data_IF_686862385545
#
_entry.id   IF_686862385545
#
_cell.length_a   1.000
_cell.length_b   1.000
_cell.length_c   1.000
_cell.angle_alpha   90.00
_cell.angle_beta   90.00
_cell.angle_gamma   90.00
#
_symmetry.space_group_name_H-M   'P 1'
#
loop_
_entity.id
_entity.type
_entity.pdbx_description
1 polymer ?
#
# COMPACT_ATOMS: atom_id res chain seq x y z
N UNK A 1 5.54 -6.76 48.29
CA UNK A 1 5.36 -6.66 49.69
C UNK A 1 6.78 -6.36 49.78
N UNK A 2 7.07 -4.99 50.93
CA UNK A 2 8.00 -4.32 50.99
C UNK A 2 7.63 -4.58 52.83
N UNK A 3 8.63 -5.39 53.23
CA UNK A 3 8.53 -5.85 54.83
C UNK A 3 7.17 -6.93 54.84
N UNK A 4 6.80 -7.85 54.06
CA UNK A 4 5.50 -8.66 54.54
C UNK A 4 4.62 -8.18 54.51
N UNK A 5 4.00 -7.19 54.13
CA UNK A 5 3.06 -6.44 54.06
C UNK A 5 2.34 -6.51 52.81
N UNK A 6 1.15 -6.34 52.16
CA UNK A 6 0.51 -6.32 51.25
C UNK A 6 0.48 -4.68 50.56
N UNK A 7 1.41 -4.45 49.60
CA UNK A 7 1.46 -2.99 49.05
C UNK A 7 0.23 -3.14 48.19
N UNK A 8 -0.97 -1.31 48.63
CA UNK A 8 -1.64 -1.00 47.72
C UNK A 8 -0.94 0.42 47.27
N UNK A 9 -1.30 0.49 45.89
CA UNK A 9 -0.81 1.71 44.66
C UNK A 9 -2.21 2.47 45.20
N UNK A 10 -2.33 3.34 45.53
CA UNK A 10 -3.16 4.38 45.11
C UNK A 10 -2.70 6.36 44.41
N UNK A 11 -3.35 6.18 43.03
CA UNK A 11 -2.58 7.08 42.21
C UNK A 11 -3.94 7.56 41.27
N UNK A 12 -3.78 9.27 41.63
CA UNK A 12 -4.92 9.73 40.69
C UNK A 12 -3.95 10.42 39.43
N UNK A 13 -4.66 10.04 38.22
CA UNK A 13 -4.44 10.47 36.79
C UNK A 13 -5.57 11.23 36.59
N UNK A 14 -4.96 12.45 36.15
CA UNK A 14 -6.18 13.33 35.79
C UNK A 14 -5.92 13.52 33.92
N UNK A 15 -7.07 14.33 33.37
CA UNK A 15 -7.18 13.86 31.95
C UNK A 15 -5.84 14.71 31.02
N UNK A 16 -5.45 15.59 31.51
CA UNK A 16 -4.32 16.66 30.98
C UNK A 16 -3.10 15.17 31.23
N UNK A 17 -3.12 14.65 32.10
CA UNK A 17 -1.49 13.97 32.39
C UNK A 17 -1.72 12.79 31.22
N UNK A 18 -2.96 12.19 30.99
CA UNK A 18 -3.33 11.16 30.21
C UNK A 18 -2.91 11.84 28.66
N UNK A 19 -3.38 12.85 28.80
CA UNK A 19 -3.23 13.41 27.09
C UNK A 19 -2.15 13.79 27.07
N UNK A 20 -1.09 14.42 27.95
CA UNK A 20 0.45 14.42 28.30
C UNK A 20 0.96 13.81 27.53
N UNK A 21 0.74 12.32 28.55
CA UNK A 21 1.23 11.16 27.95
C UNK A 21 1.11 9.89 26.86
N UNK A 22 0.28 10.76 26.38
CA UNK A 22 -0.72 9.73 24.98
C UNK A 22 -0.23 10.73 23.66
N UNK A 23 0.67 12.02 23.72
CA UNK A 23 0.48 13.36 22.78
C UNK A 23 1.02 12.58 21.44
N UNK A 24 2.65 11.80 21.64
CA UNK A 24 3.17 11.25 20.77
C UNK A 24 2.48 10.22 20.31
N UNK A 25 1.60 9.82 20.65
CA UNK A 25 0.66 8.71 19.38
C UNK A 25 -0.55 9.66 18.68
N UNK A 26 -0.86 10.46 19.48
CA UNK A 26 -2.28 11.24 18.47
C UNK A 26 -0.95 12.02 17.20
N UNK A 27 -0.23 12.49 17.62
CA UNK A 27 0.29 13.35 16.76
C UNK A 27 1.24 12.66 15.49
N UNK A 28 1.34 11.40 15.53
CA UNK A 28 1.76 10.13 15.11
C UNK A 28 0.43 10.01 13.90
N UNK A 29 -0.78 10.52 14.22
CA UNK A 29 -1.79 9.89 13.35
C UNK A 29 -1.82 11.34 12.63
N UNK A 30 -1.41 12.35 12.28
CA UNK A 30 -1.47 14.44 12.06
C UNK A 30 -0.97 13.50 10.18
N UNK A 31 0.28 13.30 9.93
CA UNK A 31 0.79 13.16 8.78
C UNK A 31 0.03 12.43 7.72
N UNK A 32 -0.79 11.01 8.15
CA UNK A 32 -1.56 10.41 7.48
C UNK A 32 -2.61 10.94 6.58
N UNK A 33 -3.53 11.53 8.15
CA UNK A 33 -4.66 12.28 7.84
C UNK A 33 -4.34 13.56 6.43
N UNK A 34 -3.02 14.27 6.87
CA UNK A 34 -2.49 15.49 5.72
C UNK A 34 -2.17 14.38 4.60
N UNK A 35 -1.71 13.41 4.38
CA UNK A 35 -1.24 12.89 3.26
C UNK A 35 -2.43 11.83 2.43
N UNK A 36 -3.72 11.91 2.87
CA UNK A 36 -4.75 10.92 2.15
C UNK A 36 -5.60 12.67 1.95
N UNK A 37 -5.37 13.52 2.33
CA UNK A 37 -5.64 14.76 2.19
C UNK A 37 -5.41 15.25 0.38
N UNK A 38 -3.92 15.36 0.96
CA UNK A 38 -3.36 15.88 -0.47
C UNK A 38 -3.15 15.04 -1.53
N UNK A 39 -3.59 13.81 -1.37
CA UNK A 39 -3.42 12.48 -2.17
C UNK A 39 -4.87 12.76 -3.06
N UNK A 40 -5.75 13.00 -2.45
CA UNK A 40 -6.98 12.83 -3.09
C UNK A 40 -7.40 14.20 -3.70
N UNK A 41 -6.38 14.96 -4.18
CA UNK A 41 -6.34 16.73 -4.88
C UNK A 41 -7.41 17.06 -4.17
N UNK A 42 -8.33 16.71 -3.37
CA UNK A 42 -9.58 18.01 -2.40
C UNK A 42 -9.05 18.88 -1.86
N UNK A 43 -9.70 19.77 -1.50
CA UNK A 43 -9.64 20.52 -0.51
C UNK A 43 -10.43 20.20 0.88
N UNK A 44 -9.87 20.77 1.91
CA UNK A 44 -10.38 20.88 3.29
C UNK A 44 -11.92 20.95 2.67
N UNK A 45 -11.92 22.15 2.39
CA UNK A 45 -13.82 22.61 1.80
C UNK A 45 -14.34 21.36 1.14
N UNK A 46 -13.76 20.58 0.81
CA UNK A 46 -14.85 19.42 -0.55
C UNK A 46 -15.50 18.22 0.82
N UNK A 47 -14.41 18.24 2.06
CA UNK A 47 -14.82 16.85 2.70
C UNK A 47 -16.04 17.58 3.39
N UNK A 48 -17.40 16.50 3.08
CA UNK A 48 -18.47 16.97 3.34
C UNK A 48 -18.87 16.68 4.99
N UNK A 49 -18.52 15.63 5.59
CA UNK A 49 -18.43 14.94 6.76
C UNK A 49 -17.72 14.15 7.13
N UNK A 50 -17.13 14.94 8.42
CA UNK A 50 -15.95 13.51 8.68
C UNK A 50 -16.53 12.48 9.80
N UNK A 51 -16.14 10.92 9.86
CA UNK A 51 -16.72 10.25 10.72
C UNK A 51 -15.59 9.40 11.76
N UNK A 52 -16.26 9.40 12.92
CA UNK A 52 -14.94 8.09 13.58
C UNK A 52 -15.08 6.77 13.91
N UNK A 53 -13.96 5.64 13.90
CA UNK A 53 -14.45 4.83 13.91
C UNK A 53 -13.26 4.41 14.82
N UNK A 54 -14.04 3.21 15.61
CA UNK A 54 -13.19 2.75 16.51
C UNK A 54 -13.30 3.09 17.82
N UNK A 55 -13.35 2.22 19.07
CA UNK A 55 -13.34 2.87 20.35
C UNK A 55 -12.17 4.28 21.22
N UNK A 56 -11.48 4.10 20.46
CA UNK A 56 -10.13 4.75 20.95
C UNK A 56 -10.62 6.50 20.62
N UNK A 57 -11.37 6.57 19.27
CA UNK A 57 -11.70 8.05 18.92
C UNK A 57 -12.88 8.59 20.19
N UNK A 58 -13.37 7.94 20.58
CA UNK A 58 -14.36 8.46 21.99
C UNK A 58 -13.51 9.44 22.79
N UNK A 59 -12.10 9.02 23.03
CA UNK A 59 -10.96 10.42 23.18
C UNK A 59 -11.10 11.52 23.34
N UNK A 60 -11.29 12.29 24.05
CA UNK A 60 -11.94 14.08 23.63
C UNK A 60 -10.72 14.68 23.25
N UNK A 61 -9.29 13.99 23.14
CA UNK A 61 -8.19 14.84 22.57
C UNK A 61 -8.39 14.28 21.00
N UNK A 62 -9.01 13.06 20.56
CA UNK A 62 -8.94 12.66 19.38
C UNK A 62 -9.80 13.27 18.48
N UNK A 63 -10.94 13.61 19.03
CA UNK A 63 -12.05 14.42 18.11
C UNK A 63 -11.32 15.88 17.89
N UNK A 64 -11.18 16.53 19.43
CA UNK A 64 -10.42 17.49 18.99
C UNK A 64 -9.54 17.56 17.96
N UNK A 65 -8.93 16.64 17.88
CA UNK A 65 -7.33 16.90 16.70
C UNK A 65 -8.32 16.93 15.89
N UNK A 66 -9.13 15.77 15.35
CA UNK A 66 -10.03 15.33 14.05
C UNK A 66 -10.45 16.84 13.48
N UNK A 67 -11.41 17.14 14.61
CA UNK A 67 -11.62 18.86 14.19
C UNK A 67 -10.98 19.84 13.63
N UNK A 68 -9.96 19.64 14.53
CA UNK A 68 -8.37 20.54 14.11
C UNK A 68 -8.12 20.38 12.86
N UNK A 69 -8.03 19.23 12.47
CA UNK A 69 -7.58 18.65 11.44
C UNK A 69 -8.05 19.28 9.75
N UNK A 70 -9.35 18.69 10.24
CA UNK A 70 -10.31 18.80 8.98
C UNK A 70 -11.24 19.69 9.02
N UNK A 71 -10.92 20.85 9.78
CA UNK A 71 -12.00 21.48 10.48
C UNK A 71 -13.23 21.97 9.92
N UNK A 72 -13.70 20.43 10.49
CA UNK A 72 -14.96 20.15 10.87
C UNK A 72 -15.79 19.45 12.02
N UNK A 73 -16.42 19.61 12.86
CA UNK A 73 -16.99 18.81 13.63
C UNK A 73 -17.39 17.39 13.38
N UNK A 74 -17.01 16.29 14.23
CA UNK A 74 -17.17 14.78 13.49
C UNK A 74 -18.38 14.38 13.80
N UNK A 75 -19.49 13.78 12.72
CA UNK A 75 -20.63 13.16 13.08
C UNK A 75 -20.50 11.96 13.65
N UNK A 76 -21.29 12.03 14.88
CA UNK A 76 -21.03 10.71 15.72
C UNK A 76 -22.75 9.86 15.65
N UNK A 77 -23.57 10.13 14.75
CA UNK A 77 -24.27 9.44 14.70
C UNK A 77 -24.67 8.03 14.41
N UNK A 78 -23.12 7.40 13.99
CA UNK A 78 -23.07 5.83 13.83
C UNK A 78 -22.07 5.51 15.21
N UNK A 79 -22.63 4.36 15.47
CA UNK A 79 -21.81 3.65 16.68
C UNK A 79 -20.09 3.46 16.29
N UNK A 80 -19.34 4.17 17.04
CA UNK A 80 -18.08 3.60 16.45
C UNK A 80 -17.15 2.60 16.57
N UNK A 81 -18.52 1.85 17.57
CA UNK A 81 -17.27 -0.01 17.34
C UNK A 81 -18.16 -0.98 16.90
N UNK A 82 -19.50 -0.41 16.46
CA UNK A 82 -20.04 -1.72 15.63
C UNK A 82 -20.58 -1.21 13.58
N UNK A 83 -20.12 -0.10 13.52
CA UNK A 83 -20.18 0.46 11.84
C UNK A 83 -19.45 -0.21 11.36
N UNK A 84 -18.04 -0.55 11.61
CA UNK A 84 -17.08 -1.82 10.93
C UNK A 84 -18.30 -2.77 10.67
N UNK A 85 -18.88 -3.94 11.34
CA UNK A 85 -19.39 -5.18 11.23
C UNK A 85 -20.72 -4.71 10.58
N UNK A 86 -21.32 -3.86 10.73
CA UNK A 86 -22.68 -3.37 10.11
C UNK A 86 -22.21 -2.63 8.48
N UNK A 87 -21.01 -2.39 7.86
CA UNK A 87 -20.65 -2.62 7.06
C UNK A 87 -20.41 -3.24 5.76
N UNK A 88 -19.66 -4.33 6.69
CA UNK A 88 -19.63 -5.74 6.47
C UNK A 88 -21.11 -6.36 6.14
N UNK A 89 -21.61 -6.49 6.98
CA UNK A 89 -23.22 -7.23 6.37
C UNK A 89 -24.06 -6.45 4.73
N UNK A 90 -23.94 -5.22 5.09
CA UNK A 90 -24.24 -4.76 3.70
C UNK A 90 -23.24 -5.31 2.77
N UNK A 91 -22.31 -5.01 3.09
CA UNK A 91 -21.65 -5.63 1.68
C UNK A 91 -21.94 -7.38 1.18
N UNK A 92 -22.22 -8.08 2.24
CA UNK A 92 -22.47 -9.53 2.13
C UNK A 92 -23.97 -9.65 1.50
N UNK A 93 -24.65 -8.76 1.79
CA UNK A 93 -26.55 -8.33 1.18
C UNK A 93 -25.64 -7.80 -0.14
N UNK A 94 -25.18 -7.11 -0.56
CA UNK A 94 -24.78 -6.54 -1.86
C UNK A 94 -24.21 -7.81 -2.85
N UNK A 95 -23.31 -9.07 -2.45
CA UNK A 95 -22.79 -9.85 -3.07
C UNK A 95 -23.94 -10.91 -3.03
N UNK A 96 -24.58 -11.31 -2.16
CA UNK A 96 -26.22 -11.84 -2.38
C UNK A 96 -26.99 -11.71 -3.16
N UNK A 97 -26.97 -10.44 -4.13
CA UNK A 97 -27.36 -9.87 -4.68
C UNK A 97 -29.23 -9.17 -4.27
N UNK A 98 -29.07 -9.57 -2.50
CA UNK A 98 -30.11 -9.17 -1.54
C UNK A 98 -30.30 -7.15 -1.94
N UNK A 99 -29.05 -6.60 -2.20
CA UNK A 99 -29.40 -4.91 -1.62
C UNK A 99 -28.67 -5.01 -2.91
N UNK A 100 -29.08 -4.05 -4.11
CA UNK A 100 -29.49 -3.27 -5.36
C UNK A 100 -28.87 -2.09 -5.06
N UNK A 101 -28.10 -1.40 -6.35
CA UNK A 101 -27.71 -0.13 -6.64
C UNK A 101 -26.59 0.57 -5.39
N UNK A 102 -25.39 -0.10 -5.32
CA UNK A 102 -24.59 -0.21 -4.18
C UNK A 102 -23.16 -0.63 -5.46
N UNK A 103 -22.52 0.05 -5.41
CA UNK A 103 -21.38 -0.43 -6.35
C UNK A 103 -19.91 0.44 -5.18
N UNK A 104 -19.50 -0.67 -4.97
CA UNK A 104 -18.28 -0.30 -4.10
C UNK A 104 -16.90 -0.30 -5.24
N UNK A 105 -16.32 0.50 -4.99
CA UNK A 105 -15.02 0.51 -5.74
C UNK A 105 -13.60 0.84 -4.60
N UNK A 106 -12.72 -0.03 -4.76
CA UNK A 106 -11.76 0.20 -4.04
C UNK A 106 -10.81 0.46 -4.38
N UNK A 107 -9.54 0.82 -3.97
CA UNK A 107 -8.12 1.26 -3.88
C UNK A 107 -6.64 0.32 -3.67
N UNK A 108 -6.12 0.19 -4.11
CA UNK A 108 -4.80 -0.67 -3.51
C UNK A 108 -3.79 0.49 -2.89
N UNK A 109 -3.13 -0.15 -1.70
CA UNK A 109 -3.01 0.78 -0.42
C UNK A 109 -1.42 0.95 -1.08
N UNK A 110 -0.63 0.47 -1.31
CA UNK A 110 0.96 0.53 -1.98
C UNK A 110 1.05 0.49 -3.50
N UNK A 111 1.85 0.57 -4.20
CA UNK A 111 2.54 0.67 -5.74
C UNK A 111 3.26 -0.45 -5.56
N UNK A 112 2.39 -1.48 -6.57
CA UNK A 112 2.73 -2.35 -7.58
C UNK A 112 4.39 -2.99 -8.52
N UNK A 113 5.11 -3.09 -8.35
CA UNK A 113 6.26 -2.84 -9.18
C UNK A 113 7.07 -4.12 -9.88
N UNK A 114 7.77 -4.08 -10.82
CA UNK A 114 8.77 -5.26 -11.27
C UNK A 114 9.63 -4.77 -11.16
N UNK A 115 10.66 -5.36 -10.65
CA UNK A 115 12.23 -5.40 -10.68
C UNK A 115 12.56 -6.05 -11.90
N UNK A 116 13.10 -4.67 -12.77
CA UNK A 116 14.27 -4.41 -13.74
C UNK A 116 15.81 -3.98 -13.76
N UNK A 117 16.29 -4.21 -14.93
CA UNK A 117 17.75 -3.87 -15.08
C UNK A 117 18.33 -3.13 -13.71
N UNK A 118 19.31 -3.52 -12.80
CA UNK A 118 19.95 -2.51 -11.95
C UNK A 118 19.05 -2.52 -10.68
N UNK A 119 18.05 -3.49 -10.50
CA UNK A 119 17.76 -3.92 -9.14
C UNK A 119 16.46 -2.54 -8.88
N UNK A 120 15.78 -1.73 -9.97
CA UNK A 120 14.86 -0.51 -10.29
C UNK A 120 13.39 -1.59 -9.92
N UNK A 121 12.50 -0.68 -9.48
CA UNK A 121 11.36 -1.40 -9.25
C UNK A 121 10.33 -0.07 -9.93
N UNK A 122 10.02 -0.98 -11.37
CA UNK A 122 9.43 -0.40 -12.23
C UNK A 122 8.03 -0.57 -11.84
N UNK A 123 6.99 0.47 -11.81
CA UNK A 123 6.28 0.58 -11.07
C UNK A 123 5.04 0.16 -12.67
N UNK A 124 4.07 -0.30 -11.83
CA UNK A 124 3.09 -0.92 -13.01
C UNK A 124 1.65 -0.40 -12.86
N UNK A 125 1.23 -0.42 -11.49
CA UNK A 125 -0.65 -0.26 -10.56
C UNK A 125 0.49 0.45 -9.30
N UNK A 126 0.08 1.86 -9.83
CA UNK A 126 0.20 3.15 -8.56
C UNK A 126 -0.88 2.93 -7.11
N UNK A 127 -0.34 2.99 -6.17
CA UNK A 127 -1.09 3.22 -5.44
C UNK A 127 -2.11 4.21 -5.42
N UNK A 128 -3.48 3.91 -4.70
CA UNK A 128 -4.67 4.57 -4.59
C UNK A 128 -5.17 4.10 -5.93
N UNK A 129 -4.75 3.32 -6.88
CA UNK A 129 -5.07 2.72 -7.88
C UNK A 129 -6.63 2.34 -8.06
N UNK A 130 -7.70 2.48 -8.53
CA UNK A 130 -9.32 1.62 -7.85
C UNK A 130 -9.13 0.27 -8.71
N UNK A 131 -9.28 -0.44 -7.99
CA UNK A 131 -9.63 -1.97 -8.01
C UNK A 131 -11.46 -2.49 -8.39
N UNK A 132 -11.78 -3.65 -9.54
CA UNK A 132 -10.28 -4.06 -10.25
C UNK A 132 -9.39 -3.31 -11.46
N UNK A 133 -8.43 -3.80 -11.64
CA UNK A 133 -7.78 -2.78 -12.32
C UNK A 133 -6.17 -3.87 -13.30
N UNK A 134 -5.91 -3.61 -14.39
CA UNK A 134 -5.27 -4.83 -15.00
C UNK A 134 -4.01 -3.71 -15.92
N UNK A 135 -2.98 -3.86 -15.94
CA UNK A 135 -1.88 -2.96 -16.54
C UNK A 135 -0.89 -3.95 -16.88
N UNK A 136 -0.71 -3.87 -18.54
CA UNK A 136 -0.18 -4.36 -19.26
C UNK A 136 1.56 -3.45 -19.48
N UNK A 137 2.34 -4.19 -19.62
CA UNK A 137 3.93 -3.82 -19.59
C UNK A 137 4.63 -4.78 -20.82
N UNK A 138 5.46 -4.13 -21.67
CA UNK A 138 6.47 -4.66 -22.45
C UNK A 138 7.62 -4.49 -22.04
N UNK A 139 8.64 -5.79 -21.57
CA UNK A 139 9.83 -5.80 -21.31
C UNK A 139 10.65 -6.11 -22.52
N UNK A 140 11.81 -6.38 -22.35
CA UNK A 140 13.22 -7.27 -23.16
C UNK A 140 14.11 -7.46 -21.97
N UNK A 141 14.94 -8.64 -22.61
CA UNK A 141 15.65 -9.44 -22.05
C UNK A 141 17.06 -8.25 -21.84
N UNK A 142 17.84 -8.64 -20.46
CA UNK A 142 18.88 -7.63 -20.19
C UNK A 142 20.54 -7.86 -21.35
N UNK A 143 20.48 -9.33 -21.35
CA UNK A 143 21.45 -10.27 -22.21
C UNK A 143 21.31 -10.70 -22.98
N UNK A 144 22.61 -10.43 -24.50
CA UNK A 144 22.45 -11.28 -25.22
C UNK A 144 21.83 -12.83 -25.24
N UNK A 145 21.36 -13.58 -26.42
CA UNK A 145 20.58 -15.12 -25.53
C UNK A 145 20.84 -15.27 -24.84
N UNK A 146 19.49 -14.56 -24.05
CA UNK A 146 19.01 -14.65 -22.28
C UNK A 146 17.75 -16.05 -22.25
N UNK A 147 17.91 -17.30 -21.99
CA UNK A 147 17.41 -18.49 -22.63
C UNK A 147 15.66 -18.09 -21.67
N UNK A 148 16.08 -17.33 -20.44
CA UNK A 148 14.99 -17.20 -19.37
C UNK A 148 15.12 -15.55 -18.93
N UNK A 149 13.85 -15.52 -18.63
CA UNK A 149 13.82 -13.71 -17.66
C UNK A 149 12.96 -14.53 -16.10
N UNK A 150 13.68 -13.77 -15.07
CA UNK A 150 13.33 -13.49 -13.93
C UNK A 150 12.21 -12.36 -13.89
N UNK A 151 11.15 -12.64 -13.33
CA UNK A 151 10.06 -12.10 -13.31
C UNK A 151 10.10 -11.65 -11.49
N UNK A 152 10.59 -10.93 -10.70
CA UNK A 152 10.27 -10.92 -9.60
C UNK A 152 9.41 -9.36 -9.57
N UNK A 153 8.39 -9.13 -8.37
CA UNK A 153 7.24 -8.66 -8.03
C UNK A 153 7.55 -8.38 -6.42
N UNK A 154 7.30 -6.78 -6.37
CA UNK A 154 7.77 -6.33 -5.30
C UNK A 154 6.30 -5.43 -5.23
N UNK A 155 5.92 -4.63 -4.13
CA UNK A 155 5.14 -3.94 -3.05
C UNK A 155 5.54 -2.72 -2.51
N UNK A 156 6.24 -1.31 -2.56
CA UNK A 156 6.34 -0.59 -2.11
C UNK A 156 6.34 0.72 -2.43
N UNK A 157 6.96 1.61 -2.46
CA UNK A 157 6.91 3.39 -3.03
C UNK A 157 8.70 3.59 -3.01
N UNK A 158 9.32 3.10 -2.45
CA UNK A 158 10.88 3.10 -2.66
C UNK A 158 11.58 2.52 -4.41
N UNK A 159 12.04 3.43 -4.71
CA UNK A 159 12.56 3.58 -6.09
C UNK A 159 13.48 1.94 -6.50
N UNK A 160 13.64 1.08 -5.48
CA UNK A 160 15.04 0.05 -5.93
C UNK A 160 13.93 -0.98 -4.78
N UNK A 161 13.99 -2.74 -5.76
CA UNK A 161 13.32 -3.67 -5.66
C UNK A 161 13.67 -4.04 -3.87
N UNK A 162 14.81 -3.69 -3.68
CA UNK A 162 15.45 -4.58 -2.48
C UNK A 162 14.34 -4.03 -1.36
N UNK A 163 14.35 -2.85 -1.48
CA UNK A 163 13.79 -1.78 -0.45
C UNK A 163 12.41 -1.87 -0.47
N UNK A 164 11.47 -2.27 -1.18
CA UNK A 164 10.13 -2.63 -0.80
C UNK A 164 9.97 -4.36 -0.58
N UNK A 165 8.67 -4.64 -0.62
CA UNK A 165 8.35 -5.80 0.08
C UNK A 165 7.90 -7.04 -1.14
N UNK A 166 8.90 -7.74 -1.07
CA UNK A 166 8.98 -9.09 -1.89
C UNK A 166 7.72 -9.76 -1.94
N UNK A 167 6.72 -9.87 -3.42
CA UNK A 167 5.71 -10.61 -3.23
C UNK A 167 6.15 -11.61 -3.63
N UNK A 168 6.64 -12.25 -4.78
CA UNK A 168 7.23 -13.37 -5.02
C UNK A 168 7.86 -13.27 -6.84
N UNK A 169 8.35 -14.62 -6.84
CA UNK A 169 9.43 -14.32 -8.32
C UNK A 169 9.11 -15.81 -8.74
N UNK A 170 8.93 -15.48 -10.38
CA UNK A 170 8.72 -16.70 -11.08
C UNK A 170 9.42 -16.47 -12.45
N UNK A 171 9.70 -17.52 -12.96
CA UNK A 171 10.97 -17.08 -14.77
C UNK A 171 9.87 -17.81 -15.61
N UNK A 172 10.27 -17.21 -16.25
CA UNK A 172 9.79 -17.44 -17.83
C UNK A 172 11.01 -17.89 -18.59
N UNK A 173 10.76 -19.20 -18.90
CA UNK A 173 11.46 -20.64 -19.77
C UNK A 173 11.17 -20.30 -21.29
N UNK A 174 12.20 -20.24 -21.60
CA UNK A 174 12.39 -21.00 -23.63
C UNK A 174 11.90 -19.75 -24.39
N UNK A 175 12.50 -18.43 -24.19
CA UNK A 175 12.54 -17.16 -24.83
C UNK A 175 13.47 -17.44 -25.88
N UNK A 176 13.10 -16.95 -27.14
CA UNK A 176 14.16 -16.59 -28.54
C UNK A 176 15.04 -16.11 -27.97
N UNK A 177 16.32 -16.90 -28.20
CA UNK A 177 17.92 -16.52 -28.74
C UNK A 177 18.01 -15.37 -29.50
N UNK A 178 17.92 -14.26 -29.01
CA UNK A 178 18.11 -13.25 -29.76
C UNK A 178 19.18 -11.95 -28.91
N UNK A 179 19.64 -10.95 -29.75
CA UNK A 179 20.54 -10.28 -28.69
C UNK A 179 19.54 -9.24 -28.04
N UNK A 180 20.60 -8.65 -26.61
CA UNK A 180 19.21 -7.67 -25.70
C UNK A 180 18.73 -6.63 -26.17
N UNK A 181 17.38 -6.67 -25.74
CA UNK A 181 16.43 -5.47 -26.68
C UNK A 181 15.60 -6.10 -27.05
N UNK A 182 15.84 -7.08 -28.22
CA UNK A 182 14.98 -7.66 -29.24
C UNK A 182 13.59 -8.64 -28.65
N UNK A 183 14.12 -9.70 -27.85
CA UNK A 183 12.78 -10.60 -27.37
C UNK A 183 11.57 -9.36 -26.85
N UNK A 184 10.33 -9.52 -26.77
CA UNK A 184 9.40 -8.95 -26.53
C UNK A 184 8.40 -9.91 -25.31
N UNK A 185 8.48 -9.34 -23.67
CA UNK A 185 8.06 -9.96 -22.68
C UNK A 185 6.80 -9.29 -21.90
N UNK A 186 5.67 -9.32 -22.11
CA UNK A 186 4.63 -8.55 -21.85
C UNK A 186 4.19 -8.93 -20.27
N UNK A 187 4.67 -8.28 -19.69
CA UNK A 187 4.12 -8.34 -18.23
C UNK A 187 2.98 -7.91 -17.90
N UNK A 188 1.99 -8.92 -17.76
CA UNK A 188 0.32 -8.17 -16.97
C UNK A 188 0.20 -8.05 -15.26
N UNK A 189 0.05 -7.40 -14.74
CA UNK A 189 -0.32 -6.89 -13.85
C UNK A 189 -1.65 -7.00 -13.61
N UNK A 190 -2.54 -8.28 -13.03
CA UNK A 190 -4.23 -8.18 -13.10
C UNK A 190 -4.51 -8.02 -10.95
N UNK A 191 -5.22 -6.74 -10.71
CA UNK A 191 -5.74 -7.05 -9.51
C UNK A 191 -7.11 -6.73 -9.19
N UNK A 192 -7.84 -7.96 -8.77
CA UNK A 192 -9.00 -7.94 -8.43
C UNK A 192 -9.97 -7.32 -7.44
N UNK A 193 -11.31 -7.45 -7.62
CA UNK A 193 -11.82 -7.07 -6.43
C UNK A 193 -11.65 -7.08 -5.10
N UNK A 194 -10.99 -8.68 -4.95
CA UNK A 194 -10.66 -8.75 -3.40
C UNK A 194 -9.00 -8.89 -3.33
N UNK A 195 -8.66 -8.24 -4.06
CA UNK A 195 -7.09 -7.46 -3.74
C UNK A 195 -5.84 -9.26 -3.99
N UNK A 196 -6.47 -9.68 -5.13
CA UNK A 196 -5.77 -10.95 -5.48
C UNK A 196 -4.75 -10.86 -6.93
N UNK A 197 -3.51 -10.75 -6.36
CA UNK A 197 -3.05 -10.16 -7.20
C UNK A 197 -2.72 -11.44 -8.45
N UNK A 198 -2.85 -11.34 -9.53
CA UNK A 198 -2.31 -11.97 -10.92
C UNK A 198 -1.65 -11.47 -11.71
N UNK A 199 -0.21 -12.14 -11.45
CA UNK A 199 1.26 -11.49 -12.24
C UNK A 199 1.67 -12.66 -13.58
N UNK A 200 1.54 -12.33 -14.39
CA UNK A 200 1.67 -13.09 -16.22
C UNK A 200 2.70 -12.87 -16.27
N UNK A 201 3.21 -13.26 -17.16
CA UNK A 201 4.67 -13.06 -17.95
C UNK A 201 4.00 -13.98 -19.39
N UNK A 202 4.19 -12.89 -20.46
CA UNK A 202 4.20 -13.81 -21.79
C UNK A 202 5.11 -13.18 -22.73
N UNK A 203 5.96 -14.05 -23.28
CA UNK A 203 6.71 -13.88 -24.51
C UNK A 203 5.80 -13.81 -25.83
N UNK A 204 6.01 -12.33 -26.54
CA UNK A 204 4.74 -12.60 -27.95
C UNK A 204 5.58 -13.09 -28.97
N UNK A 205 6.74 -13.64 -29.12
CA UNK A 205 6.97 -14.36 -30.05
C UNK A 205 7.29 -15.79 -29.95
N UNK A 206 7.39 -16.48 -28.90
CA UNK A 206 6.70 -17.98 -28.91
C UNK A 206 5.50 -18.57 -28.29
N UNK A 207 4.87 -17.15 -27.76
CA UNK A 207 4.01 -17.53 -27.07
C UNK A 207 3.50 -17.97 -25.62
N UNK A 208 4.82 -18.33 -25.61
CA UNK A 208 4.88 -19.13 -24.13
C UNK A 208 4.79 -18.43 -23.06
N UNK A 209 3.98 -18.27 -21.79
CA UNK A 209 3.38 -17.76 -20.57
C UNK A 209 4.24 -18.50 -19.41
N UNK A 210 4.36 -17.68 -18.55
CA UNK A 210 4.30 -18.15 -17.38
C UNK A 210 3.42 -17.38 -15.98
N UNK A 211 3.03 -17.63 -14.90
CA UNK A 211 2.48 -16.58 -13.94
C UNK A 211 2.40 -17.02 -12.67
N UNK A 212 1.75 -16.28 -12.13
CA UNK A 212 1.77 -16.73 -10.43
C UNK A 212 0.73 -15.50 -9.77
N UNK A 213 0.38 -15.99 -9.00
CA UNK A 213 -1.26 -15.68 -8.15
C UNK A 213 -0.78 -15.63 -6.75
N UNK A 214 -0.77 -14.34 -6.04
CA UNK A 214 -0.66 -13.89 -5.00
C UNK A 214 -1.46 -13.44 -3.94
N UNK A 215 -1.82 -14.65 -3.55
CA UNK A 215 -2.86 -13.89 -2.48
C UNK A 215 -2.36 -12.86 -0.95
N UNK A 216 -2.57 -11.85 -1.37
CA UNK A 216 -3.09 -10.72 -0.17
C UNK A 216 -3.45 -11.16 1.23
N UNK A 217 -3.92 -12.34 1.29
CA UNK A 217 -4.32 -12.96 2.05
C UNK A 217 -3.18 -12.89 4.07
N UNK A 218 -2.20 -12.86 3.66
CA UNK A 218 -1.40 -12.36 4.38
C UNK A 218 -0.47 -10.75 4.40
N UNK A 219 -1.25 -9.65 3.87
CA UNK A 219 -0.92 -8.40 3.45
C UNK A 219 -0.67 -8.41 4.72
N UNK A 220 0.83 -7.08 4.55
CA UNK A 220 1.07 -6.24 5.35
C UNK A 220 0.14 -5.62 6.71
N UNK A 221 0.43 -5.56 7.66
CA UNK A 221 -0.30 -5.15 8.73
C UNK A 221 -0.16 -3.62 8.27
N UNK A 222 -1.19 -2.84 8.87
CA UNK A 222 -1.68 -1.29 8.66
C UNK A 222 -0.04 -0.83 9.09
N UNK A 223 0.53 -1.16 10.84
CA UNK A 223 1.36 -0.98 10.68
C UNK A 223 2.70 -1.13 10.10
N UNK A 224 2.86 -2.05 9.03
CA UNK A 224 4.09 -2.31 8.70
C UNK A 224 3.72 -1.13 7.25
N UNK A 225 2.64 -0.98 6.14
CA UNK A 225 2.62 -0.48 5.32
C UNK A 225 2.63 1.19 5.66
N UNK A 226 2.66 1.84 7.19
CA UNK A 226 2.77 3.24 7.47
C UNK A 226 4.06 3.37 7.49
N UNK A 227 4.92 2.25 8.16
CA UNK A 227 6.19 2.17 8.49
C UNK A 227 6.99 2.25 7.10
N UNK A 228 6.73 1.62 5.98
CA UNK A 228 7.00 1.47 4.54
C UNK A 228 6.92 3.24 3.75
N UNK A 229 5.96 3.61 4.39
CA UNK A 229 5.61 5.29 3.27
C UNK A 229 6.38 5.41 4.45
N UNK A 230 6.57 5.80 5.36
CA UNK A 230 7.52 6.70 6.04
C UNK A 230 9.15 6.41 5.83
N UNK A 231 9.32 5.35 6.01
CA UNK A 231 10.42 4.68 5.33
C UNK A 231 11.46 5.61 3.99
N UNK A 232 10.29 5.48 3.24
CA UNK A 232 10.01 5.91 1.62
C UNK A 232 10.77 7.17 1.56
N UNK A 233 9.72 8.17 2.57
CA UNK A 233 9.81 9.19 2.91
C UNK A 233 11.41 10.08 3.29
N UNK A 234 11.17 9.05 4.51
CA UNK A 234 13.06 9.56 4.95
C UNK A 234 14.39 9.31 4.11
N UNK A 235 13.76 8.23 3.32
CA UNK A 235 14.67 7.80 2.47
C UNK A 235 14.85 8.51 1.04
N UNK A 236 13.72 9.77 0.70
CA UNK A 236 13.63 9.99 -0.55
C UNK A 236 15.18 10.40 -1.28
N UNK A 237 15.58 11.12 -0.58
CA UNK A 237 16.77 11.98 -1.08
C UNK A 237 18.38 11.01 -1.57
N UNK A 238 18.11 9.92 -0.61
CA UNK A 238 19.15 8.96 -0.92
C UNK A 238 19.20 8.27 -2.05
N UNK A 239 17.87 7.76 -1.98
CA UNK A 239 17.00 6.85 -2.79
C UNK A 239 17.10 7.32 -4.37
N UNK A 240 16.98 8.77 -4.64
CA UNK A 240 16.93 9.66 -5.57
C UNK A 240 18.42 9.76 -6.19
N UNK A 241 19.24 9.72 -5.78
CA UNK A 241 20.52 9.60 -6.52
C UNK A 241 20.68 8.00 -6.15
N UNK A 242 20.37 7.32 -5.85
CA UNK A 242 20.97 6.01 -6.16
C UNK A 242 20.21 5.35 -7.19
N UNK A 243 18.87 5.82 -7.77
CA UNK A 243 18.24 5.50 -8.78
C UNK A 243 18.83 5.99 -10.41
N UNK A 244 19.49 7.46 -9.82
CA UNK A 244 20.00 8.63 -11.25
C UNK A 244 21.55 7.47 -11.18
N UNK A 245 22.12 7.08 -10.09
CA UNK A 245 23.40 6.28 -10.82
C UNK A 245 23.22 5.03 -11.33
N UNK A 246 22.07 4.43 -11.15
CA UNK A 246 22.01 3.20 -12.02
C UNK A 246 21.44 3.86 -13.01
N UNK A 247 20.74 4.58 -13.68
CA UNK A 247 19.92 5.00 -14.69
C UNK A 247 20.99 5.37 -15.14
N UNK A 248 22.25 6.22 -15.15
CA UNK A 248 23.39 6.45 -15.95
C UNK A 248 24.54 5.27 -15.84
N UNK A 249 24.36 4.81 -15.24
CA UNK A 249 25.05 3.06 -15.82
C UNK A 249 24.33 2.28 -16.94
N UNK A 250 23.29 2.31 -16.80
CA UNK A 250 22.14 1.30 -17.49
C UNK A 250 22.59 2.28 -19.09
N UNK A 251 22.13 4.00 -19.21
CA UNK A 251 22.22 4.19 -20.34
C UNK A 251 23.76 4.51 -21.09
N UNK A 252 24.71 3.90 -20.21
CA UNK A 252 26.55 4.09 -20.64
C UNK A 252 26.66 2.56 -21.12
N UNK A 253 25.55 1.36 -20.66
CA UNK A 253 26.00 0.10 -21.57
C UNK A 253 25.59 -0.36 -21.88
N UNK A 254 23.76 0.31 -22.95
CA UNK A 254 22.95 0.10 -23.21
C UNK A 254 23.92 0.54 -24.77
#
# INVERSE_FOLDING_TARGET
>A
MIGGQPLNVDLTLTRTHFESITKDLLDRTIKPVEDAIRESKLGLSDIDQVLLVGGSTRMPAVQALAERLTKKKPNLSINPDEVVALGAAVQAGVLAGEIKDILLLDVTPLTLSVETLGGVATHLIERNSTIPVEKKQVFSTAVDNQPSVDIHVVQGERPLAKDNKSLGTFTLHGIKQAPKGEPKIEVCFSLDANGILTVSAKDQDTGKSNQITIDQGSGLSEEEIQRMIKDSEINKEKDKKAREEIEIINEAES
#
